data_IF_914197686437
#
_entry.id   IF_914197686437
#
_cell.length_a   1.000
_cell.length_b   1.000
_cell.length_c   1.000
_cell.angle_alpha   90.00
_cell.angle_beta   90.00
_cell.angle_gamma   90.00
#
_symmetry.space_group_name_H-M   'P 1'
#
loop_
_entity.id
_entity.type
_entity.pdbx_description
1 polymer ?
#
# COMPACT_ATOMS: atom_id res chain seq x y z
N UNK A 1 -30.65 39.25 -53.22
CA UNK A 1 -30.24 40.52 -54.26
C UNK A 1 -28.44 39.57 -54.81
N UNK A 2 -27.58 38.71 -54.49
CA UNK A 2 -26.78 38.64 -55.18
C UNK A 2 -27.12 37.51 -56.44
N UNK A 3 -28.06 36.34 -55.85
CA UNK A 3 -28.73 35.82 -57.16
C UNK A 3 -28.97 36.34 -57.87
N UNK A 4 -29.95 37.36 -57.92
CA UNK A 4 -30.55 38.27 -59.07
C UNK A 4 -28.87 39.27 -59.59
N UNK A 5 -28.83 39.95 -59.16
CA UNK A 5 -27.30 40.48 -59.99
C UNK A 5 -26.15 39.70 -60.82
N UNK A 6 -26.25 38.29 -60.43
CA UNK A 6 -25.23 37.23 -61.10
C UNK A 6 -26.49 37.02 -62.16
N UNK A 7 -27.42 36.67 -62.15
CA UNK A 7 -28.29 36.25 -63.45
C UNK A 7 -28.61 37.76 -64.34
N UNK A 8 -28.75 39.06 -64.07
CA UNK A 8 -28.34 39.93 -64.84
C UNK A 8 -27.16 40.41 -65.34
N UNK A 9 -25.84 39.59 -64.96
CA UNK A 9 -24.93 39.67 -65.39
C UNK A 9 -25.02 38.41 -66.54
N UNK A 10 -25.34 37.45 -65.99
CA UNK A 10 -24.65 36.42 -67.26
C UNK A 10 -25.44 36.70 -68.71
N UNK A 11 -27.19 36.96 -67.99
CA UNK A 11 -27.90 37.55 -69.28
C UNK A 11 -27.31 38.82 -70.16
N UNK A 12 -26.92 39.65 -69.48
CA UNK A 12 -26.26 40.92 -70.20
C UNK A 12 -24.84 40.29 -71.06
N UNK A 13 -24.10 39.09 -70.09
CA UNK A 13 -23.15 38.20 -71.08
C UNK A 13 -23.38 37.48 -71.72
N UNK A 14 -24.06 36.98 -72.08
CA UNK A 14 -24.86 36.18 -73.28
C UNK A 14 -25.05 37.01 -74.24
N UNK A 15 -25.58 37.91 -74.15
CA UNK A 15 -26.42 39.07 -75.29
C UNK A 15 -25.46 39.78 -75.72
N UNK A 16 -24.18 39.62 -75.20
CA UNK A 16 -22.79 40.32 -75.57
C UNK A 16 -22.10 39.38 -76.59
N UNK A 17 -22.27 38.13 -76.25
CA UNK A 17 -21.34 37.21 -77.07
C UNK A 17 -22.45 36.58 -77.79
N UNK A 18 -23.87 36.73 -77.87
CA UNK A 18 -24.48 36.51 -79.02
C UNK A 18 -24.44 37.74 -80.28
N UNK A 19 -23.78 38.67 -79.79
CA UNK A 19 -24.11 39.87 -80.77
C UNK A 19 -22.45 39.78 -81.51
N UNK A 20 -21.69 39.09 -80.79
CA UNK A 20 -20.22 39.17 -81.64
C UNK A 20 -20.42 37.71 -82.53
N UNK A 21 -21.63 36.81 -82.20
CA UNK A 21 -21.36 35.63 -83.43
C UNK A 21 -22.11 36.10 -84.46
N UNK A 22 -22.76 37.06 -84.69
CA UNK A 22 -23.38 37.67 -85.76
C UNK A 22 -22.43 38.44 -86.83
N UNK A 23 -21.06 38.76 -86.05
CA UNK A 23 -20.29 39.60 -87.08
C UNK A 23 -19.26 39.18 -87.42
N UNK A 24 -18.79 37.87 -87.13
CA UNK A 24 -17.72 37.24 -87.89
C UNK A 24 -17.88 35.62 -87.38
N UNK A 25 -17.66 34.82 -88.35
CA UNK A 25 -18.13 33.27 -88.54
C UNK A 25 -16.36 32.93 -88.78
N UNK A 26 -15.19 33.41 -87.82
CA UNK A 26 -14.04 32.23 -87.25
C UNK A 26 -14.09 31.03 -87.33
N UNK A 27 -13.77 30.11 -87.85
CA UNK A 27 -13.20 28.75 -87.73
C UNK A 27 -12.63 28.09 -87.22
N UNK A 28 -12.55 26.97 -86.70
CA UNK A 28 -11.10 26.77 -86.29
C UNK A 28 -11.19 25.26 -86.93
N UNK A 29 -9.94 25.20 -88.16
CA UNK A 29 -9.61 24.00 -88.75
C UNK A 29 -8.52 23.10 -87.79
N UNK A 30 -8.45 21.56 -87.24
CA UNK A 30 -7.91 21.17 -86.97
C UNK A 30 -7.68 19.88 -88.11
N UNK A 31 -6.55 20.29 -88.32
CA UNK A 31 -6.05 19.07 -89.41
C UNK A 31 -5.15 17.69 -88.38
N UNK A 32 -5.13 16.55 -88.14
CA UNK A 32 -4.71 15.58 -88.09
C UNK A 32 -4.58 14.56 -88.75
N UNK A 33 -3.80 13.86 -89.63
CA UNK A 33 -3.05 12.83 -91.28
C UNK A 33 -4.15 13.78 -92.04
N UNK A 34 -4.85 12.72 -92.62
CA UNK A 34 -5.73 13.15 -93.75
C UNK A 34 -7.08 13.31 -93.74
N UNK A 35 -7.24 13.94 -91.92
CA UNK A 35 -8.66 14.36 -92.22
C UNK A 35 -8.59 15.62 -91.86
N UNK A 36 -9.75 16.94 -91.92
CA UNK A 36 -9.65 18.10 -91.59
C UNK A 36 -10.96 18.06 -90.97
N UNK A 37 -11.08 18.29 -89.99
CA UNK A 37 -12.54 18.74 -89.00
C UNK A 37 -12.54 20.06 -88.82
N UNK A 38 -13.60 20.96 -90.10
CA UNK A 38 -13.67 22.40 -89.86
C UNK A 38 -14.79 22.28 -88.77
N UNK A 39 -14.30 23.20 -87.40
CA UNK A 39 -15.78 23.11 -86.34
C UNK A 39 -15.97 25.42 -86.76
N UNK A 40 -16.79 25.79 -86.17
CA UNK A 40 -16.82 26.76 -85.79
C UNK A 40 -16.47 27.69 -84.91
N UNK A 41 -15.87 28.55 -84.54
CA UNK A 41 -14.68 28.67 -83.26
C UNK A 41 -16.02 28.87 -81.70
N UNK A 42 -16.81 29.39 -82.12
CA UNK A 42 -18.18 29.52 -81.09
C UNK A 42 -18.46 27.65 -80.67
N UNK A 43 -18.62 26.51 -81.36
CA UNK A 43 -18.88 25.17 -81.13
C UNK A 43 -17.50 25.03 -80.46
N UNK A 44 -15.94 24.93 -81.28
CA UNK A 44 -14.88 24.87 -80.50
C UNK A 44 -15.02 25.38 -78.83
N UNK A 45 -15.39 26.55 -78.37
CA UNK A 45 -15.33 27.35 -77.15
C UNK A 45 -16.13 27.05 -76.31
N UNK A 46 -17.70 25.97 -76.78
CA UNK A 46 -18.45 24.83 -75.97
C UNK A 46 -18.05 24.04 -75.96
N UNK A 47 -17.62 23.57 -76.70
CA UNK A 47 -16.91 21.98 -76.29
C UNK A 47 -15.70 21.86 -75.37
N UNK A 48 -14.97 23.09 -75.05
CA UNK A 48 -14.01 23.33 -74.11
C UNK A 48 -14.94 24.02 -72.59
N UNK A 49 -15.88 24.85 -72.69
CA UNK A 49 -16.48 25.19 -71.59
C UNK A 49 -17.55 23.44 -71.03
N UNK A 50 -17.68 22.51 -71.59
CA UNK A 50 -18.60 21.48 -71.78
C UNK A 50 -17.33 20.19 -70.98
N UNK A 51 -16.24 20.10 -71.33
CA UNK A 51 -15.18 19.77 -71.06
C UNK A 51 -14.83 20.34 -69.60
N UNK A 52 -14.16 21.15 -69.75
CA UNK A 52 -13.75 21.85 -67.98
C UNK A 52 -15.59 21.87 -66.77
N UNK A 53 -16.62 21.77 -67.29
CA UNK A 53 -17.39 21.19 -66.81
C UNK A 53 -17.64 20.09 -66.15
N UNK A 54 -17.57 19.40 -67.05
CA UNK A 54 -17.65 17.59 -67.24
C UNK A 54 -16.53 17.27 -66.14
N UNK A 55 -14.95 18.02 -66.05
CA UNK A 55 -13.74 17.86 -65.16
C UNK A 55 -14.14 18.36 -63.99
N UNK A 56 -14.43 19.43 -63.35
CA UNK A 56 -15.13 19.74 -62.22
C UNK A 56 -16.29 19.40 -61.63
N UNK A 57 -17.22 18.39 -62.06
CA UNK A 57 -18.09 17.79 -61.77
C UNK A 57 -17.20 16.39 -61.54
N UNK A 58 -16.39 15.58 -62.03
CA UNK A 58 -15.61 14.52 -62.32
C UNK A 58 -14.96 14.34 -60.53
N UNK A 59 -14.39 15.90 -60.49
CA UNK A 59 -13.25 16.26 -59.33
C UNK A 59 -14.16 15.99 -58.24
N UNK A 60 -15.61 17.16 -58.29
CA UNK A 60 -16.25 17.01 -56.80
C UNK A 60 -16.77 15.51 -56.44
N UNK A 61 -17.22 14.63 -57.64
CA UNK A 61 -17.90 13.35 -57.20
C UNK A 61 -16.47 12.46 -56.79
N UNK A 62 -15.53 12.72 -56.82
CA UNK A 62 -14.22 11.66 -56.34
C UNK A 62 -13.99 12.18 -55.67
N UNK A 63 -14.01 13.64 -54.66
CA UNK A 63 -14.14 14.12 -53.33
C UNK A 63 -15.06 13.55 -52.73
N UNK A 64 -16.50 13.53 -53.14
CA UNK A 64 -17.39 13.22 -52.09
C UNK A 64 -17.32 11.30 -51.84
N UNK A 65 -17.38 10.40 -53.04
CA UNK A 65 -17.33 9.43 -53.08
C UNK A 65 -15.72 9.13 -52.12
N UNK A 66 -14.92 9.30 -52.90
CA UNK A 66 -13.32 9.47 -51.59
C UNK A 66 -13.08 9.53 -50.27
N UNK A 67 -14.41 10.96 -49.92
CA UNK A 67 -14.64 11.42 -48.27
C UNK A 67 -15.55 10.67 -47.61
N UNK A 68 -16.08 9.55 -48.56
CA UNK A 68 -17.41 8.91 -48.32
C UNK A 68 -16.61 7.85 -47.41
N UNK A 69 -15.39 7.14 -48.53
CA UNK A 69 -14.80 5.90 -48.05
C UNK A 69 -14.00 6.93 -47.30
N UNK A 70 -13.31 6.33 -45.85
CA UNK A 70 -12.71 6.53 -44.73
C UNK A 70 -11.41 6.38 -45.00
N UNK A 71 -10.62 6.34 -46.25
CA UNK A 71 -9.49 6.21 -46.66
C UNK A 71 -8.39 7.11 -46.86
N UNK A 72 -8.89 8.84 -46.96
CA UNK A 72 -7.99 9.48 -47.07
C UNK A 72 -7.87 10.98 -46.36
N UNK A 73 -8.11 10.69 -45.15
CA UNK A 73 -7.82 11.37 -43.85
C UNK A 73 -6.46 11.59 -43.44
N UNK A 74 -5.15 12.23 -43.99
CA UNK A 74 -4.16 12.29 -43.72
C UNK A 74 -4.20 12.13 -42.57
N UNK A 75 -3.89 11.10 -41.31
CA UNK A 75 -3.93 10.96 -39.91
C UNK A 75 -2.77 12.07 -39.18
N UNK A 76 -2.75 13.29 -39.57
CA UNK A 76 -1.73 13.79 -39.28
C UNK A 76 -1.55 13.62 -37.60
N UNK A 77 0.28 13.66 -37.44
CA UNK A 77 0.91 13.42 -36.01
C UNK A 77 -0.35 13.63 -34.99
N UNK A 78 -0.89 15.35 -35.43
CA UNK A 78 -1.71 15.96 -34.24
C UNK A 78 -3.19 14.86 -34.04
N UNK A 79 -3.77 14.82 -35.13
CA UNK A 79 -4.88 13.57 -35.07
C UNK A 79 -4.62 13.01 -34.40
N UNK A 80 -3.68 11.92 -34.44
CA UNK A 80 -3.20 10.67 -33.40
C UNK A 80 -3.04 11.02 -32.22
N UNK A 81 -2.35 12.05 -31.61
CA UNK A 81 -2.30 12.50 -30.44
C UNK A 81 -3.38 12.92 -29.65
N UNK A 82 -4.11 13.74 -30.63
CA UNK A 82 -5.55 14.06 -29.73
C UNK A 82 -6.51 12.68 -29.60
N UNK A 83 -6.50 11.70 -30.58
CA UNK A 83 -7.27 10.51 -30.19
C UNK A 83 -6.91 9.72 -29.38
N UNK A 84 -5.27 9.47 -28.87
CA UNK A 84 -4.75 9.02 -27.73
C UNK A 84 -5.02 9.40 -26.23
N UNK A 85 -5.39 10.89 -26.33
CA UNK A 85 -5.52 11.67 -25.27
C UNK A 85 -7.25 11.47 -24.67
N UNK A 86 -7.85 11.30 -25.90
CA UNK A 86 -9.21 10.58 -25.97
C UNK A 86 -9.25 9.18 -25.37
N UNK A 87 -8.51 8.52 -25.83
CA UNK A 87 -8.64 6.98 -25.40
C UNK A 87 -7.89 6.85 -24.31
N UNK A 88 -6.97 7.71 -23.94
CA UNK A 88 -6.42 7.41 -22.40
C UNK A 88 -7.40 8.06 -21.05
N UNK A 89 -8.26 9.08 -21.54
CA UNK A 89 -9.37 10.10 -20.27
C UNK A 89 -10.50 8.75 -20.66
N UNK A 90 -10.72 8.87 -21.49
CA UNK A 90 -12.10 7.46 -21.67
C UNK A 90 -11.43 6.46 -21.06
N UNK A 91 -10.38 5.40 -21.13
CA UNK A 91 -9.60 4.51 -21.27
C UNK A 91 -9.60 4.40 -18.93
N UNK A 92 -9.03 5.40 -18.80
CA UNK A 92 -9.23 6.02 -17.31
C UNK A 92 -10.36 5.99 -16.67
N UNK A 93 -11.63 6.41 -17.23
CA UNK A 93 -12.90 7.05 -17.07
C UNK A 93 -13.63 5.25 -16.63
N UNK A 94 -12.90 4.58 -17.52
CA UNK A 94 -13.28 3.04 -17.69
C UNK A 94 -13.02 2.20 -16.98
N UNK A 95 -11.70 2.42 -16.54
CA UNK A 95 -10.75 1.67 -15.06
C UNK A 95 -12.02 1.88 -14.39
N UNK A 96 -12.09 3.40 -13.93
CA UNK A 96 -12.97 3.48 -12.59
C UNK A 96 -14.17 3.26 -12.72
N UNK A 97 -15.04 3.31 -13.30
CA UNK A 97 -16.24 2.41 -13.70
C UNK A 97 -16.28 0.91 -13.40
N UNK A 98 -15.34 0.23 -13.32
CA UNK A 98 -15.01 -1.12 -13.61
C UNK A 98 -14.88 -1.91 -15.03
N UNK A 99 -14.83 -1.13 -16.12
CA UNK A 99 -15.21 -1.64 -17.14
C UNK A 99 -14.06 -1.87 -17.82
N UNK A 100 -13.42 -2.89 -17.25
CA UNK A 100 -11.65 -3.07 -16.85
C UNK A 100 -11.46 -3.64 -18.66
N UNK A 101 -12.35 -4.48 -19.52
CA UNK A 101 -12.20 -5.24 -20.84
C UNK A 101 -12.40 -3.68 -21.73
N UNK A 102 -12.80 -3.21 -21.57
CA UNK A 102 -12.95 -1.96 -22.86
C UNK A 102 -11.50 -0.71 -21.67
N UNK A 103 -11.43 -0.59 -20.76
CA UNK A 103 -10.12 -0.06 -20.16
C UNK A 103 -9.21 -0.19 -20.76
N UNK A 104 -8.46 -1.91 -20.63
CA UNK A 104 -7.09 -1.60 -21.54
C UNK A 104 -7.14 -1.83 -22.96
N UNK A 105 -8.41 -2.01 -23.58
CA UNK A 105 -7.69 -1.66 -24.95
C UNK A 105 -7.99 -0.15 -25.11
N UNK A 106 -8.43 0.54 -24.50
CA UNK A 106 -8.44 2.49 -24.75
C UNK A 106 -7.08 2.47 -24.51
N UNK A 107 -6.49 2.56 -22.87
CA UNK A 107 -5.24 2.72 -22.69
C UNK A 107 -4.01 1.77 -23.60
N UNK A 108 -4.07 1.04 -23.58
CA UNK A 108 -3.33 0.12 -24.71
C UNK A 108 -2.92 0.63 -25.63
N UNK A 109 -4.02 1.64 -25.98
CA UNK A 109 -4.05 1.88 -28.20
C UNK A 109 -3.77 3.71 -27.67
N UNK A 110 -3.76 4.08 -26.40
CA UNK A 110 -3.42 5.36 -25.72
C UNK A 110 -1.88 5.10 -25.53
N UNK A 111 -1.48 3.83 -24.91
CA UNK A 111 0.31 3.96 -24.92
C UNK A 111 0.84 4.34 -26.00
N UNK A 112 0.43 3.12 -27.05
CA UNK A 112 0.96 3.17 -28.26
C UNK A 112 0.87 4.37 -28.92
N UNK A 113 0.30 4.88 -29.16
CA UNK A 113 0.50 6.50 -30.28
C UNK A 113 0.27 7.20 -29.40
N UNK A 114 0.40 7.81 -27.65
CA UNK A 114 -0.09 8.74 -27.17
C UNK A 114 1.06 9.58 -26.47
N UNK A 115 1.34 10.30 -25.71
CA UNK A 115 2.54 11.17 -25.37
C UNK A 115 2.83 10.97 -23.85
N UNK A 116 1.82 9.97 -23.40
CA UNK A 116 2.25 9.59 -21.88
C UNK A 116 2.13 8.18 -21.96
N UNK A 117 3.14 7.06 -22.70
CA UNK A 117 2.96 5.53 -22.72
C UNK A 117 3.31 5.31 -21.11
N UNK A 118 4.00 5.22 -20.58
CA UNK A 118 4.20 5.14 -19.20
C UNK A 118 2.90 4.57 -18.40
N UNK A 119 1.94 5.88 -17.80
CA UNK A 119 0.81 5.65 -17.56
C UNK A 119 -0.03 5.00 -18.12
N UNK A 120 -0.20 5.16 -19.43
CA UNK A 120 -1.35 4.68 -19.96
C UNK A 120 -0.77 3.03 -19.95
N UNK A 121 0.13 1.96 -20.13
CA UNK A 121 0.64 0.75 -20.06
C UNK A 121 0.77 0.12 -18.74
N UNK A 122 1.03 1.28 -17.71
CA UNK A 122 0.65 0.72 -16.20
C UNK A 122 -0.40 0.53 -16.22
N UNK A 123 -1.84 2.03 -16.28
CA UNK A 123 -3.03 1.65 -16.38
C UNK A 123 -3.60 0.48 -17.02
N UNK A 124 -3.32 0.13 -17.84
CA UNK A 124 -3.94 -1.19 -19.17
C UNK A 124 -3.43 -2.55 -18.23
N UNK A 125 -2.03 -2.42 -17.57
CA UNK A 125 -1.92 -3.54 -16.83
C UNK A 125 -2.92 -3.90 -15.76
N UNK A 126 -3.08 -2.85 -14.94
CA UNK A 126 -3.98 -3.14 -13.96
C UNK A 126 -5.44 -3.69 -14.17
N UNK A 127 -5.71 -2.72 -15.71
CA UNK A 127 -7.21 -3.24 -16.04
C UNK A 127 -7.24 -4.83 -16.34
N UNK A 128 -6.06 -4.97 -17.13
CA UNK A 128 -5.90 -6.22 -17.45
C UNK A 128 -6.09 -7.74 -16.64
N UNK A 129 -4.98 -7.19 -15.46
CA UNK A 129 -5.02 -8.50 -13.97
C UNK A 129 -6.30 -8.08 -13.38
N UNK A 130 -7.09 -6.72 -13.57
CA UNK A 130 -8.21 -6.95 -12.74
C UNK A 130 -9.46 -7.74 -13.75
N UNK A 131 -9.10 -7.94 -14.89
CA UNK A 131 -10.11 -9.31 -15.60
C UNK A 131 -9.19 -10.38 -15.56
N UNK A 132 -8.57 -10.98 -14.50
CA UNK A 132 -7.45 -12.58 -14.50
C UNK A 132 -6.62 -12.76 -15.79
N UNK A 133 -6.41 -11.63 -16.61
CA UNK A 133 -5.35 -12.22 -17.56
C UNK A 133 -3.89 -11.40 -17.30
N UNK A 134 -3.27 -12.69 -16.38
CA UNK A 134 -2.23 -12.33 -16.71
C UNK A 134 -1.20 -11.94 -17.67
N UNK A 135 -1.43 -13.11 -18.46
CA UNK A 135 -0.40 -12.87 -19.77
C UNK A 135 -0.41 -11.47 -20.22
N UNK A 136 -1.60 -11.08 -20.45
CA UNK A 136 -1.52 -9.63 -21.13
C UNK A 136 -0.88 -8.30 -19.92
N UNK A 137 -1.49 -8.71 -18.71
CA UNK A 137 -0.62 -7.75 -17.24
C UNK A 137 0.60 -7.75 -17.96
N UNK A 138 1.14 -9.34 -17.80
CA UNK A 138 3.09 -9.03 -17.98
C UNK A 138 3.23 -8.28 -19.19
N UNK A 139 2.26 -8.75 -20.02
CA UNK A 139 2.54 -7.85 -21.91
C UNK A 139 2.69 -6.42 -21.78
N UNK A 140 1.87 -6.03 -20.77
CA UNK A 140 1.79 -4.23 -20.78
C UNK A 140 2.93 -3.30 -19.90
N UNK A 141 3.39 -4.74 -19.04
CA UNK A 141 4.42 -4.17 -18.00
C UNK A 141 5.92 -4.02 -19.05
N UNK A 142 6.38 -5.60 -19.44
CA UNK A 142 7.02 -5.79 -20.43
C UNK A 142 7.38 -3.92 -21.92
N UNK A 143 5.55 -4.11 -22.15
CA UNK A 143 6.36 -2.55 -23.03
C UNK A 143 6.43 -1.47 -22.49
N UNK A 144 5.96 -1.13 -20.96
CA UNK A 144 6.25 0.06 -20.25
C UNK A 144 7.67 -0.28 -19.87
N UNK A 145 8.58 -0.96 -19.78
CA UNK A 145 9.56 -1.18 -19.21
C UNK A 145 10.57 -1.25 -20.86
N UNK A 146 10.58 -1.87 -21.55
CA UNK A 146 10.95 -1.72 -23.12
C UNK A 146 11.05 -0.16 -23.77
N UNK A 147 9.92 0.28 -23.71
CA UNK A 147 9.73 1.56 -24.49
C UNK A 147 9.89 2.77 -23.69
N UNK A 148 9.88 2.94 -22.11
CA UNK A 148 10.02 4.03 -21.78
C UNK A 148 11.47 3.98 -21.04
N UNK A 149 12.27 4.88 -21.47
CA UNK A 149 13.16 4.67 -20.46
C UNK A 149 12.94 5.17 -18.83
N UNK A 150 13.85 4.46 -17.65
CA UNK A 150 13.39 4.51 -16.51
C UNK A 150 12.19 4.33 -16.08
N UNK A 151 11.35 3.77 -16.71
CA UNK A 151 10.19 2.79 -16.05
C UNK A 151 10.89 1.76 -15.05
N UNK A 152 11.72 1.47 -15.39
CA UNK A 152 12.09 0.27 -14.19
C UNK A 152 11.39 0.01 -12.67
N UNK A 153 11.44 1.03 -12.35
CA UNK A 153 10.87 1.74 -10.83
C UNK A 153 9.69 1.36 -10.79
N UNK A 154 8.77 2.41 -11.63
CA UNK A 154 7.41 2.31 -11.79
C UNK A 154 6.72 1.11 -12.03
N UNK A 155 7.58 0.18 -13.14
CA UNK A 155 7.31 -0.96 -13.10
C UNK A 155 7.06 -2.06 -12.38
N UNK A 156 8.31 -1.97 -11.73
CA UNK A 156 8.03 -2.96 -10.16
C UNK A 156 7.31 -2.52 -8.95
N UNK A 157 7.37 -1.38 -8.68
CA UNK A 157 6.10 -1.48 -7.51
C UNK A 157 5.06 -1.35 -8.47
N UNK A 158 4.51 -1.43 -9.72
CA UNK A 158 2.84 -1.86 -10.02
C UNK A 158 2.78 -3.04 -9.86
N UNK A 159 4.05 -3.87 -10.44
CA UNK A 159 4.13 -5.08 -10.11
C UNK A 159 3.96 -5.94 -9.03
N UNK A 160 4.32 -5.47 -8.15
CA UNK A 160 4.46 -5.74 -6.25
C UNK A 160 3.23 -5.16 -5.91
N UNK A 161 2.43 -4.45 -6.57
CA UNK A 161 0.93 -3.78 -6.22
C UNK A 161 -0.06 -4.58 -6.54
N UNK A 162 -0.13 -5.22 -8.28
CA UNK A 162 -0.79 -6.29 -8.43
C UNK A 162 -0.64 -7.42 -7.48
N UNK A 163 0.51 -8.07 -7.57
CA UNK A 163 1.00 -9.30 -6.69
C UNK A 163 -0.02 -9.19 -5.35
N UNK A 164 0.44 -8.45 -4.52
CA UNK A 164 -0.27 -7.71 -3.40
C UNK A 164 -1.66 -7.64 -3.21
N UNK A 165 -2.24 -7.17 -4.26
CA UNK A 165 -4.17 -6.77 -4.26
C UNK A 165 -4.32 -8.25 -4.53
N UNK A 166 -3.62 -9.69 -5.43
CA UNK A 166 -4.29 -10.39 -5.33
C UNK A 166 -3.79 -11.21 -4.36
N UNK A 167 -3.07 -11.06 -3.38
CA UNK A 167 -2.88 -12.05 -2.04
C UNK A 167 -1.87 -12.81 -2.06
N UNK A 168 -1.07 -12.43 -3.26
CA UNK A 168 0.15 -12.92 -4.16
C UNK A 168 1.44 -12.68 -3.24
N UNK A 169 1.51 -12.42 -1.94
CA UNK A 169 2.27 -12.32 -0.83
C UNK A 169 4.18 -12.51 -1.22
N UNK A 170 4.39 -13.74 -1.56
CA UNK A 170 5.88 -14.49 -1.55
C UNK A 170 5.85 -13.39 -3.55
N UNK A 171 5.42 -13.34 -4.11
CA UNK A 171 5.71 -13.05 -5.70
C UNK A 171 6.18 -11.48 -5.34
N UNK A 172 4.96 -10.37 -4.66
CA UNK A 172 5.28 -9.10 -3.71
C UNK A 172 6.92 -9.22 -3.62
N UNK A 173 7.34 -9.77 -2.24
CA UNK A 173 8.20 -9.64 -1.57
C UNK A 173 9.21 -10.01 -2.92
N UNK A 174 9.16 -11.16 -3.61
CA UNK A 174 10.41 -11.48 -4.77
C UNK A 174 10.55 -10.24 -5.57
N UNK A 175 9.63 -9.59 -6.00
CA UNK A 175 9.83 -8.08 -7.00
C UNK A 175 10.23 -7.31 -6.34
N UNK A 176 9.40 -6.87 -5.19
CA UNK A 176 10.26 -5.49 -3.90
C UNK A 176 11.73 -5.86 -3.78
N UNK A 177 12.24 -7.33 -3.79
CA UNK A 177 13.51 -7.52 -2.91
C UNK A 177 14.65 -7.37 -4.20
N UNK A 178 14.08 -7.41 -5.52
CA UNK A 178 14.78 -7.52 -6.99
C UNK A 178 14.86 -5.77 -7.07
N UNK A 179 13.49 -5.20 -6.64
CA UNK A 179 13.38 -3.81 -7.18
C UNK A 179 14.48 -2.66 -6.30
N UNK A 180 14.42 -3.33 -4.71
CA UNK A 180 15.30 -3.34 -3.50
C UNK A 180 16.72 -2.96 -4.36
N UNK A 181 17.21 -3.74 -4.73
CA UNK A 181 18.66 -4.22 -5.34
C UNK A 181 19.23 -2.73 -6.39
N UNK A 182 17.93 -2.15 -7.06
CA UNK A 182 18.54 -1.79 -7.92
C UNK A 182 17.99 0.07 -7.24
N UNK A 183 17.13 0.23 -6.31
CA UNK A 183 16.76 1.03 -5.49
C UNK A 183 15.97 0.96 -4.24
N UNK A 184 16.95 0.81 -3.56
CA UNK A 184 17.23 0.50 -1.79
C UNK A 184 16.48 1.71 -1.28
N UNK A 185 16.75 2.75 -1.37
CA UNK A 185 16.52 4.12 -0.80
C UNK A 185 14.57 4.65 -0.94
N UNK A 186 13.88 4.16 -2.14
CA UNK A 186 12.92 4.18 -2.30
C UNK A 186 11.42 4.21 -1.29
N UNK A 187 11.08 5.32 -0.71
CA UNK A 187 10.32 5.22 0.29
C UNK A 187 8.87 4.55 0.01
N UNK A 188 8.42 4.32 -0.68
CA UNK A 188 6.96 3.73 -1.50
C UNK A 188 7.40 2.32 -1.44
N UNK A 189 8.63 1.54 -1.92
CA UNK A 189 8.98 0.87 -2.18
C UNK A 189 9.14 -0.08 -0.59
N UNK A 190 9.45 1.04 0.45
CA UNK A 190 9.61 0.33 1.74
C UNK A 190 8.24 0.46 2.57
N UNK A 191 7.78 1.47 1.98
CA UNK A 191 6.23 1.20 2.55
C UNK A 191 5.54 -0.29 2.20
N UNK A 192 5.94 -0.79 0.66
CA UNK A 192 5.22 -2.19 0.31
C UNK A 192 5.91 -3.26 0.88
N UNK A 193 7.04 -3.27 1.06
CA UNK A 193 7.76 -4.19 1.96
C UNK A 193 7.73 -4.55 3.84
N UNK A 194 7.13 -3.28 4.33
CA UNK A 194 6.22 -3.36 5.65
C UNK A 194 5.04 -3.76 5.29
N UNK A 195 4.26 -3.50 4.43
CA UNK A 195 3.33 -4.28 4.55
C UNK A 195 3.22 -5.70 3.54
N UNK A 196 4.27 -6.08 3.08
CA UNK A 196 4.54 -7.73 2.93
C UNK A 196 4.87 -8.67 3.90
N UNK A 197 5.99 -8.10 4.53
CA UNK A 197 6.33 -8.42 5.42
C UNK A 197 5.16 -8.85 6.87
N UNK A 198 4.49 -7.58 7.16
CA UNK A 198 3.97 -7.51 8.17
C UNK A 198 2.87 -8.83 8.09
N UNK A 199 2.38 -9.02 6.60
CA UNK A 199 1.50 -10.16 6.22
C UNK A 199 1.50 -11.68 6.56
N UNK A 200 3.49 -11.49 6.13
CA UNK A 200 3.56 -12.93 6.32
C UNK A 200 4.06 -13.30 7.45
N UNK A 201 3.76 -12.65 8.34
CA UNK A 201 4.85 -12.53 9.67
C UNK A 201 6.60 -12.75 9.47
N UNK A 202 6.73 -12.31 8.75
CA UNK A 202 7.89 -12.00 8.61
C UNK A 202 8.51 -11.10 9.15
N UNK A 203 9.09 -11.61 10.96
CA UNK A 203 9.18 -10.34 12.07
C UNK A 203 10.98 -9.67 11.97
N UNK A 204 11.17 -10.81 11.67
CA UNK A 204 12.94 -10.51 11.57
C UNK A 204 13.48 -9.74 10.63
N UNK A 205 12.72 -10.14 9.28
CA UNK A 205 13.05 -9.21 8.15
C UNK A 205 12.51 -7.62 8.42
N UNK A 206 11.19 -7.63 9.19
CA UNK A 206 10.36 -5.87 9.56
C UNK A 206 11.28 -5.43 10.33
N UNK A 207 12.27 -5.99 11.31
CA UNK A 207 12.80 -5.85 12.39
C UNK A 207 14.11 -4.94 12.21
N UNK A 208 14.89 -5.68 10.31
CA UNK A 208 16.11 -4.96 9.98
C UNK A 208 15.36 -4.01 9.35
N UNK A 209 14.07 -4.06 8.99
CA UNK A 209 13.51 -2.94 7.93
C UNK A 209 13.77 -1.37 9.07
N UNK A 210 13.23 -1.38 10.21
CA UNK A 210 13.02 -0.73 10.99
C UNK A 210 13.63 0.72 11.03
N UNK A 211 15.19 0.69 10.94
CA UNK A 211 16.06 1.62 11.45
C UNK A 211 16.42 2.42 10.23
N UNK A 212 16.03 1.52 8.57
CA UNK A 212 15.89 2.32 7.82
C UNK A 212 14.79 3.02 7.28
N UNK A 213 13.58 2.52 7.76
CA UNK A 213 12.54 3.71 7.61
C UNK A 213 12.73 4.72 8.42
N UNK A 214 13.51 4.53 9.73
CA UNK A 214 13.21 5.80 11.02
C UNK A 214 14.60 6.70 10.00
N UNK A 215 15.57 6.52 9.27
CA UNK A 215 16.71 6.87 9.06
C UNK A 215 15.86 7.93 7.58
N UNK A 216 15.33 6.96 6.84
CA UNK A 216 14.42 8.19 5.61
C UNK A 216 13.34 8.46 6.32
N UNK A 217 12.71 8.67 7.16
CA UNK A 217 11.63 9.24 7.49
C UNK A 217 10.37 8.91 6.84
N UNK A 218 9.94 7.60 6.32
CA UNK A 218 9.13 6.90 5.71
C UNK A 218 8.31 6.98 6.20
N UNK A 219 8.20 6.53 7.36
CA UNK A 219 6.89 6.57 8.31
C UNK A 219 6.77 7.26 9.40
N UNK A 220 5.70 8.20 9.83
CA UNK A 220 5.93 8.74 11.32
C UNK A 220 6.74 7.93 12.18
N UNK A 221 7.44 8.77 13.54
CA UNK A 221 8.24 8.37 14.21
C UNK A 221 6.86 7.60 15.10
N UNK A 222 5.62 7.79 15.40
CA UNK A 222 4.54 6.88 16.81
C UNK A 222 4.42 5.49 15.23
N UNK A 223 4.14 5.64 14.21
CA UNK A 223 3.80 4.46 13.71
C UNK A 223 5.10 3.42 13.39
N UNK A 224 6.38 3.68 13.30
CA UNK A 224 7.79 3.40 13.90
C UNK A 224 7.62 2.66 14.92
N UNK A 225 7.52 3.34 16.06
CA UNK A 225 7.54 2.27 17.47
C UNK A 225 6.22 1.65 17.71
N UNK A 226 5.10 2.00 17.26
CA UNK A 226 3.98 0.56 17.30
C UNK A 226 4.22 -0.52 16.31
N UNK A 227 4.94 -0.55 15.58
CA UNK A 227 5.42 -1.28 14.60
C UNK A 227 6.66 -1.66 15.11
N UNK A 228 7.53 -1.18 15.72
CA UNK A 228 8.81 -2.10 16.57
C UNK A 228 7.99 -3.11 17.55
N UNK A 229 6.96 -2.36 18.54
CA UNK A 229 6.56 -2.67 19.44
C UNK A 229 5.95 -4.21 19.19
N UNK A 230 5.31 -4.04 17.84
CA UNK A 230 4.18 -5.60 17.38
C UNK A 230 5.53 -6.49 17.01
N UNK A 231 6.69 -5.85 15.96
CA UNK A 231 7.40 -6.89 15.73
C UNK A 231 7.98 -7.60 16.74
N UNK A 232 8.61 -6.71 18.29
CA UNK A 232 9.41 -7.78 19.09
C UNK A 232 8.35 -8.49 19.75
N UNK A 233 7.32 -8.36 20.17
CA UNK A 233 5.99 -9.17 20.69
C UNK A 233 6.20 -10.08 19.84
N UNK A 234 5.91 -10.31 18.52
CA UNK A 234 5.77 -11.46 17.99
C UNK A 234 7.14 -11.97 18.01
N UNK A 235 8.25 -11.72 17.83
CA UNK A 235 9.36 -12.19 17.82
C UNK A 235 9.59 -12.63 19.30
N UNK A 236 9.35 -12.19 20.35
CA UNK A 236 9.55 -12.63 21.47
C UNK A 236 8.32 -14.23 22.14
N UNK A 237 7.21 -14.18 21.31
CA UNK A 237 6.30 -14.59 21.30
C UNK A 237 6.74 -16.36 20.58
N UNK A 238 7.05 -15.71 19.42
CA UNK A 238 7.77 -16.89 18.78
C UNK A 238 9.27 -17.67 19.16
N UNK A 239 9.88 -16.86 19.76
CA UNK A 239 11.44 -16.97 20.70
C UNK A 239 10.55 -18.09 21.84
N UNK A 240 9.55 -18.26 22.63
CA UNK A 240 8.93 -18.54 23.69
C UNK A 240 8.53 -19.84 23.58
N UNK A 241 7.58 -19.67 22.48
CA UNK A 241 6.94 -20.90 21.71
C UNK A 241 7.65 -22.03 21.23
N UNK A 242 8.93 -21.55 21.04
CA UNK A 242 10.29 -22.61 20.42
C UNK A 242 10.96 -23.28 22.09
N UNK A 243 10.84 -22.46 22.62
CA UNK A 243 11.50 -22.81 23.73
C UNK A 243 10.15 -23.65 24.71
N UNK A 244 9.60 -23.18 24.53
CA UNK A 244 8.41 -24.51 25.08
C UNK A 244 8.37 -25.50 24.74
N UNK A 245 8.32 -25.77 23.30
CA UNK A 245 8.24 -27.10 22.40
C UNK A 245 9.68 -28.05 22.93
N UNK A 246 10.99 -27.06 22.88
CA UNK A 246 12.13 -27.89 23.43
C UNK A 246 11.80 -28.24 24.85
N UNK A 247 10.95 -28.27 25.91
CA UNK A 247 10.86 -28.84 27.25
C UNK A 247 11.45 -28.47 28.23
N UNK A 248 12.78 -29.49 28.48
CA UNK A 248 13.28 -29.85 29.57
C UNK A 248 14.84 -29.78 29.31
N UNK A 249 14.92 -29.25 27.84
CA UNK A 249 16.09 -29.22 27.08
C UNK A 249 17.14 -28.10 27.79
N UNK A 250 17.93 -28.14 28.14
CA UNK A 250 19.22 -27.30 28.04
C UNK A 250 19.29 -25.88 27.56
N UNK A 251 18.88 -26.13 26.16
CA UNK A 251 18.87 -24.78 25.18
C UNK A 251 17.76 -24.03 25.38
N UNK A 252 16.26 -24.48 26.21
CA UNK A 252 15.11 -24.35 25.85
C UNK A 252 14.85 -22.28 26.16
N UNK A 253 15.95 -21.80 26.95
CA UNK A 253 15.98 -20.38 26.84
C UNK A 253 17.08 -19.77 25.28
N UNK A 254 17.88 -20.44 24.81
CA UNK A 254 18.26 -20.09 23.82
C UNK A 254 17.93 -19.48 23.43
N UNK A 255 16.39 -19.70 22.65
CA UNK A 255 15.81 -18.49 21.55
C UNK A 255 15.77 -17.10 22.02
N UNK A 256 15.56 -17.22 23.36
CA UNK A 256 15.00 -15.92 24.39
C UNK A 256 16.41 -15.12 24.39
N UNK A 257 17.46 -15.97 24.68
CA UNK A 257 18.53 -15.11 25.62
C UNK A 257 19.57 -14.82 23.97
N UNK A 258 19.29 -15.70 22.69
CA UNK A 258 19.33 -15.40 21.58
C UNK A 258 18.43 -13.52 21.03
N UNK A 259 17.49 -13.67 21.23
CA UNK A 259 16.77 -12.24 20.77
C UNK A 259 17.27 -11.37 21.55
N UNK A 260 17.48 -11.68 22.92
CA UNK A 260 17.74 -10.54 24.42
C UNK A 260 19.03 -10.59 23.48
N UNK A 261 20.26 -10.71 23.52
CA UNK A 261 21.23 -10.14 23.18
C UNK A 261 21.38 -9.75 21.41
N UNK A 262 20.68 -9.89 21.01
CA UNK A 262 20.93 -9.15 19.28
C UNK A 262 19.65 -7.50 19.78
N UNK A 263 19.72 -7.40 20.97
CA UNK A 263 19.25 -5.96 21.11
C UNK A 263 19.93 -4.84 21.41
N UNK A 264 19.73 -3.75 20.94
CA UNK A 264 20.94 -2.92 21.08
C UNK A 264 20.53 -2.19 22.85
N UNK A 265 21.87 -1.63 23.45
CA UNK A 265 21.76 -1.39 24.52
C UNK A 265 20.41 -0.11 25.20
N UNK A 266 19.81 0.46 24.06
CA UNK A 266 18.76 1.27 24.10
C UNK A 266 17.39 0.78 24.31
N UNK A 267 17.36 -0.35 23.71
CA UNK A 267 16.01 -1.51 22.96
C UNK A 267 16.34 -2.51 24.44
N UNK A 268 17.24 -2.54 25.14
CA UNK A 268 17.14 -3.37 26.38
C UNK A 268 17.14 -2.44 27.82
N UNK A 269 17.27 -1.32 27.65
CA UNK A 269 15.81 -0.24 28.53
C UNK A 269 14.93 0.07 28.02
N UNK A 270 14.42 -0.29 27.10
CA UNK A 270 12.38 0.32 26.40
C UNK A 270 11.95 -1.18 27.39
N UNK A 271 10.65 -0.27 28.34
CA UNK A 271 10.16 -0.96 29.18
C UNK A 271 9.44 -1.72 28.23
N UNK A 272 8.78 -1.74 27.16
CA UNK A 272 7.90 -2.68 26.81
C UNK A 272 8.80 -3.75 26.12
N UNK A 273 10.12 -3.88 25.80
CA UNK A 273 11.00 -5.05 25.18
C UNK A 273 11.06 -6.04 26.49
N UNK A 274 11.67 -5.53 27.80
CA UNK A 274 11.95 -5.67 29.25
C UNK A 274 9.99 -7.02 29.64
N UNK A 275 9.60 -6.01 29.29
CA UNK A 275 8.28 -6.44 29.99
C UNK A 275 7.90 -7.74 28.80
N UNK A 276 8.02 -8.06 27.61
CA UNK A 276 7.70 -9.22 26.50
C UNK A 276 8.75 -9.93 27.16
N UNK A 277 10.25 -10.08 27.19
CA UNK A 277 11.33 -10.85 27.17
C UNK A 277 11.04 -11.20 28.97
N UNK A 278 10.57 -10.50 29.78
CA UNK A 278 10.19 -11.07 31.44
C UNK A 278 8.91 -11.84 31.35
N UNK A 279 7.61 -11.65 30.81
CA UNK A 279 7.22 -12.86 29.64
C UNK A 279 7.11 -13.82 29.58
N UNK A 280 8.33 -14.01 28.33
CA UNK A 280 8.77 -15.25 28.41
C UNK A 280 9.27 -16.17 29.08
N UNK A 281 10.33 -15.16 30.15
CA UNK A 281 11.00 -15.67 31.08
C UNK A 281 10.29 -16.80 31.79
N UNK A 282 9.09 -16.05 32.62
CA UNK A 282 8.15 -16.67 33.50
C UNK A 282 7.64 -17.84 32.94
N UNK A 283 7.20 -17.22 31.54
CA UNK A 283 6.48 -18.81 31.09
C UNK A 283 7.11 -20.11 31.07
N UNK A 284 8.62 -19.72 30.66
CA UNK A 284 9.55 -20.70 30.86
C UNK A 284 9.98 -21.23 32.02
N UNK A 285 9.39 -20.60 33.12
CA UNK A 285 9.68 -21.01 34.31
C UNK A 285 11.10 -20.77 34.98
N UNK A 286 11.83 -20.13 33.98
CA UNK A 286 13.06 -19.29 34.15
C UNK A 286 13.03 -18.15 34.75
N UNK A 287 12.24 -18.26 36.29
CA UNK A 287 12.38 -17.50 37.34
C UNK A 287 13.05 -16.69 38.07
N UNK A 288 15.03 -17.38 38.13
CA UNK A 288 16.13 -16.37 38.40
C UNK A 288 16.22 -15.54 37.57
N UNK A 289 16.28 -16.09 35.97
CA UNK A 289 16.53 -15.06 34.91
C UNK A 289 15.55 -13.87 34.99
N UNK A 290 14.93 -14.13 35.31
CA UNK A 290 13.47 -13.26 34.96
C UNK A 290 13.75 -11.80 36.29
N UNK A 291 14.09 -12.57 37.55
CA UNK A 291 14.55 -11.80 38.92
C UNK A 291 14.99 -10.93 38.51
N UNK A 292 16.33 -11.41 37.97
CA UNK A 292 18.00 -10.68 37.60
C UNK A 292 17.46 -9.60 36.50
N UNK A 293 16.65 -10.03 35.83
CA UNK A 293 16.43 -8.73 34.46
C UNK A 293 15.58 -7.83 35.15
N UNK A 294 14.10 -7.88 35.84
CA UNK A 294 13.10 -7.44 36.12
C UNK A 294 14.16 -6.51 37.11
N UNK A 295 14.52 -6.91 38.46
CA UNK A 295 15.60 -6.24 39.58
C UNK A 295 16.61 -5.21 38.82
N UNK A 296 17.30 -5.54 37.61
CA UNK A 296 18.26 -4.69 36.96
C UNK A 296 17.47 -3.44 36.50
N UNK A 297 16.74 -3.66 35.69
CA UNK A 297 16.04 -2.39 34.98
C UNK A 297 15.04 -1.78 36.03
N UNK A 298 14.08 -2.15 37.18
CA UNK A 298 13.71 -1.63 38.30
C UNK A 298 14.39 -0.34 39.46
N UNK A 299 15.12 -0.72 39.42
CA UNK A 299 17.01 -0.66 40.28
C UNK A 299 17.16 1.24 39.21
N UNK A 300 16.85 1.10 38.27
CA UNK A 300 17.42 2.30 37.19
C UNK A 300 15.97 2.89 37.10
N UNK A 301 14.61 2.66 36.31
CA UNK A 301 13.57 2.87 36.34
C UNK A 301 12.99 2.34 37.57
N UNK A 302 12.09 2.88 38.55
CA UNK A 302 10.77 2.20 38.97
C UNK A 302 9.41 1.93 37.40
N UNK A 303 8.63 0.80 37.07
CA UNK A 303 7.55 0.92 36.64
C UNK A 303 6.75 -0.18 37.24
N UNK A 304 5.12 0.35 37.41
CA UNK A 304 4.27 -0.68 37.80
C UNK A 304 3.82 -1.89 37.01
N UNK A 305 4.43 -1.51 35.91
CA UNK A 305 4.11 -2.72 34.49
C UNK A 305 5.22 -4.32 34.68
N UNK A 306 6.02 -3.28 35.30
CA UNK A 306 7.56 -4.09 35.48
C UNK A 306 7.34 -4.40 36.87
N UNK A 307 6.78 -4.00 37.85
CA UNK A 307 6.77 -4.06 39.20
C UNK A 307 5.59 -5.75 39.64
N UNK A 308 4.30 -5.56 38.80
CA UNK A 308 3.42 -6.28 38.69
C UNK A 308 3.81 -7.95 38.30
N UNK A 309 4.94 -7.57 37.08
CA UNK A 309 5.57 -9.04 36.68
C UNK A 309 6.62 -9.89 38.00
N UNK A 310 7.23 -8.61 38.32
CA UNK A 310 8.26 -8.86 39.30
C UNK A 310 7.71 -9.89 40.50
N UNK A 311 6.72 -9.16 41.23
CA UNK A 311 5.44 -9.86 42.07
C UNK A 311 5.29 -11.47 41.96
N UNK A 312 5.66 -11.45 40.71
CA UNK A 312 5.03 -12.93 40.18
C UNK A 312 6.28 -14.13 40.20
N UNK A 313 7.25 -13.63 39.62
CA UNK A 313 8.45 -14.48 40.06
C UNK A 313 8.59 -14.70 40.98
N UNK A 314 8.73 -16.21 41.03
CA UNK A 314 9.37 -17.15 42.35
C UNK A 314 10.36 -17.22 42.43
N UNK A 315 11.24 -16.88 42.73
CA UNK A 315 13.26 -16.71 42.57
C UNK A 315 13.41 -18.22 43.46
N UNK A 316 14.24 -18.24 43.09
CA UNK A 316 14.91 -19.82 44.15
C UNK A 316 15.98 -18.82 45.72
N UNK A 317 16.44 -17.26 45.88
CA UNK A 317 16.33 -16.40 46.48
C UNK A 317 15.35 -15.53 46.70
N UNK A 318 13.98 -16.01 47.58
CA UNK A 318 12.74 -15.19 48.24
C UNK A 318 13.24 -14.50 49.07
N UNK A 319 13.99 -14.22 49.61
CA UNK A 319 14.29 -13.64 50.94
C UNK A 319 15.44 -12.34 50.17
N UNK A 320 16.31 -12.45 49.23
CA UNK A 320 16.96 -11.49 48.91
C UNK A 320 15.90 -10.83 47.99
N UNK A 321 14.63 -11.58 47.35
CA UNK A 321 14.01 -10.65 46.76
C UNK A 321 12.51 -9.66 47.36
N UNK A 322 12.56 -10.46 48.57
CA UNK A 322 12.26 -9.59 49.79
C UNK A 322 12.84 -8.41 50.30
N UNK A 323 14.09 -8.84 50.49
CA UNK A 323 14.61 -7.41 50.26
C UNK A 323 14.43 -6.66 49.87
N UNK A 324 15.08 -6.80 48.55
CA UNK A 324 14.82 -5.77 47.12
C UNK A 324 13.63 -5.05 47.24
N UNK A 325 12.70 -6.27 47.58
CA UNK A 325 11.18 -5.28 47.30
C UNK A 325 10.85 -4.33 48.75
N UNK A 326 11.51 -4.60 49.73
CA UNK A 326 10.76 -3.49 50.97
C UNK A 326 11.55 -2.05 51.08
N UNK A 327 13.09 -2.59 49.88
CA UNK A 327 13.42 -1.19 49.98
C UNK A 327 13.03 -0.19 49.11
N UNK A 328 12.36 -0.78 47.71
CA UNK A 328 11.52 -0.03 47.04
C UNK A 328 10.40 -0.09 47.53
N UNK A 329 9.77 -0.15 48.64
CA UNK A 329 8.45 0.25 49.34
C UNK A 329 8.85 1.38 50.15
N UNK A 330 10.11 1.47 51.14
CA UNK A 330 10.74 2.89 51.32
C UNK A 330 9.97 4.02 50.32
N UNK A 331 10.60 3.63 49.03
CA UNK A 331 10.83 4.90 48.64
C UNK A 331 9.48 5.06 47.71
N UNK A 332 8.40 4.10 47.55
CA UNK A 332 7.31 4.23 46.99
C UNK A 332 5.92 3.74 48.18
N UNK A 333 5.75 3.89 49.06
CA UNK A 333 4.81 3.39 50.24
C UNK A 333 3.20 3.01 49.93
N UNK A 334 3.10 4.21 48.91
CA UNK A 334 1.60 3.99 49.07
C UNK A 334 1.44 4.21 46.89
N UNK A 335 2.23 2.83 46.77
CA UNK A 335 1.97 2.69 45.23
C UNK A 335 1.33 0.91 45.60
N UNK A 336 0.00 0.89 44.97
CA UNK A 336 -0.88 -0.23 45.32
C UNK A 336 -0.10 -1.32 44.13
N UNK A 337 0.62 -0.98 43.28
CA UNK A 337 1.33 -2.49 42.80
C UNK A 337 2.26 -2.72 43.13
N UNK A 338 2.69 -1.82 43.39
CA UNK A 338 4.39 -2.63 44.78
C UNK A 338 3.81 -3.70 45.85
N UNK A 339 2.79 -2.86 46.51
CA UNK A 339 1.86 -3.80 47.89
C UNK A 339 1.52 -4.85 47.14
N UNK A 340 0.81 -4.82 46.18
CA UNK A 340 0.35 -6.69 45.41
C UNK A 340 1.77 -7.55 45.47
N UNK A 341 2.90 -6.79 44.70
CA UNK A 341 3.75 -7.36 44.32
C UNK A 341 4.84 -7.87 45.83
N UNK A 342 4.97 -6.83 46.73
CA UNK A 342 5.31 -7.17 47.67
C UNK A 342 4.21 -8.42 49.20
N UNK A 343 2.90 -8.37 48.61
CA UNK A 343 2.32 -9.11 49.31
C UNK A 343 2.43 -10.65 48.61
N UNK A 344 2.53 -11.03 47.14
CA UNK A 344 3.16 -12.00 46.14
C UNK A 344 4.26 -12.64 47.15
N UNK A 345 5.42 -11.68 46.98
CA UNK A 345 6.61 -12.30 47.76
C UNK A 345 6.18 -12.33 49.06
N UNK A 346 5.87 -12.06 50.19
CA UNK A 346 6.08 -12.37 51.46
C UNK A 346 4.96 -14.05 51.59
N UNK A 347 3.82 -14.29 50.67
CA UNK A 347 3.43 -14.94 50.39
C UNK A 347 4.62 -16.00 50.44
N UNK A 348 5.21 -15.76 49.03
CA UNK A 348 6.63 -17.24 48.70
C UNK A 348 7.41 -17.18 50.28
N UNK A 349 7.71 -16.30 50.77
CA UNK A 349 8.94 -16.30 52.27
C UNK A 349 7.91 -17.23 53.03
N UNK A 350 6.39 -17.42 53.36
CA UNK A 350 5.56 -17.65 54.41
C UNK A 350 5.19 -16.56 55.20
N UNK A 351 5.61 -15.29 55.28
CA UNK A 351 5.59 -14.23 55.86
C UNK A 351 3.94 -13.58 55.43
N UNK A 352 2.46 -14.36 56.18
CA UNK A 352 1.36 -14.59 55.69
C UNK A 352 0.75 -12.88 56.64
N UNK A 353 1.23 -12.87 57.12
CA UNK A 353 0.88 -11.67 58.24
C UNK A 353 1.56 -10.00 57.61
N UNK A 354 2.33 -10.21 57.34
CA UNK A 354 2.96 -9.28 56.08
C UNK A 354 2.14 -8.82 54.68
N UNK A 355 1.89 -10.10 54.24
CA UNK A 355 1.36 -10.32 52.69
C UNK A 355 -0.44 -10.03 53.17
N UNK A 356 -1.17 -10.49 54.26
CA UNK A 356 -2.58 -9.33 54.48
C UNK A 356 -1.96 -8.21 54.61
N UNK A 357 -0.91 -7.75 55.28
CA UNK A 357 -1.45 -6.00 55.53
C UNK A 357 -0.89 -5.51 54.16
N UNK A 358 -0.35 -6.12 53.22
CA UNK A 358 0.36 -5.36 52.16
C UNK A 358 -0.84 -5.05 51.19
N UNK A 359 -1.63 -6.61 51.15
CA UNK A 359 -2.78 -6.49 50.26
C UNK A 359 -4.03 -6.01 50.92
N UNK A 360 -4.53 -5.87 52.06
CA UNK A 360 -5.15 -5.18 52.71
C UNK A 360 -5.06 -3.55 52.32
N UNK A 361 -3.89 -2.82 52.40
CA UNK A 361 -3.32 -1.42 52.10
C UNK A 361 -3.08 -1.07 50.96
N UNK A 362 -3.05 -2.00 50.06
CA UNK A 362 -3.44 -1.92 48.43
C UNK A 362 -4.90 -1.61 48.37
N UNK A 363 -5.93 -2.41 48.84
CA UNK A 363 -6.74 -2.39 48.16
C UNK A 363 -7.97 -0.70 49.02
N UNK A 364 -7.18 -0.39 49.74
CA UNK A 364 -7.33 0.77 50.68
C UNK A 364 -6.82 1.90 49.61
N UNK A 365 -6.06 1.74 48.91
CA UNK A 365 -5.47 2.44 47.91
C UNK A 365 -6.19 2.94 47.18
N UNK A 366 -6.15 1.80 46.23
CA UNK A 366 -7.12 1.55 44.78
C UNK A 366 -7.59 0.07 44.94
N UNK A 367 -8.87 -0.03 44.90
CA UNK A 367 -9.94 -1.25 44.73
C UNK A 367 -9.42 -1.58 42.98
N UNK A 368 -8.98 -2.99 43.85
CA UNK A 368 -8.41 -3.63 42.02
C UNK A 368 -8.95 -5.20 42.41
N UNK A 369 -9.42 -5.68 41.14
CA UNK A 369 -9.71 -7.33 41.04
C UNK A 369 -8.69 -8.10 41.43
N UNK A 370 -7.13 -7.83 40.80
CA UNK A 370 -6.10 -8.14 41.35
C UNK A 370 -5.92 -8.33 42.78
N UNK A 371 -5.93 -7.38 43.40
CA UNK A 371 -5.59 -7.39 45.33
C UNK A 371 -6.79 -8.27 46.23
N UNK A 372 -8.36 -8.26 45.03
CA UNK A 372 -9.49 -9.23 45.46
C UNK A 372 -8.94 -10.67 45.46
N UNK A 373 -8.40 -10.51 44.55
CA UNK A 373 -8.18 -11.74 44.14
C UNK A 373 -6.88 -12.65 45.14
N UNK A 374 -6.02 -12.10 45.07
CA UNK A 374 -4.66 -12.40 46.09
C UNK A 374 -4.97 -12.54 47.51
N UNK A 375 -5.86 -11.48 48.14
CA UNK A 375 -6.17 -11.68 49.27
C UNK A 375 -7.24 -12.58 49.70
N UNK A 376 -7.70 -12.77 48.63
CA UNK A 376 -9.23 -13.97 48.75
C UNK A 376 -8.06 -15.56 48.94
N UNK A 377 -6.85 -15.43 47.66
CA UNK A 377 -6.61 -16.36 48.00
C UNK A 377 -6.00 -16.92 49.17
N UNK A 378 -4.82 -15.81 49.87
CA UNK A 378 -4.10 -15.66 51.20
C UNK A 378 -5.18 -16.41 52.02
N UNK A 379 -6.20 -15.81 52.62
CA UNK A 379 -7.57 -16.29 53.20
C UNK A 379 -7.83 -17.29 53.00
N UNK A 380 -8.04 -18.03 51.48
CA UNK A 380 -8.39 -19.54 51.78
C UNK A 380 -7.33 -20.39 52.01
N UNK A 381 -6.25 -19.83 51.85
CA UNK A 381 -5.11 -20.93 52.38
C UNK A 381 -4.79 -20.76 53.89
N UNK A 382 -5.09 -19.87 54.51
CA UNK A 382 -5.37 -19.76 55.72
C UNK A 382 -7.07 -20.34 56.63
N UNK A 383 -7.94 -21.21 56.10
CA UNK A 383 -8.77 -21.55 56.04
C UNK A 383 -9.85 -20.60 56.59
N UNK A 384 -10.01 -18.97 56.43
CA UNK A 384 -10.55 -18.06 56.50
C UNK A 384 -11.51 -17.78 54.66
N UNK A 385 -12.56 -19.16 55.36
CA UNK A 385 -13.22 -19.19 53.74
C UNK A 385 -14.36 -18.05 53.71
N UNK A 386 -14.85 -17.87 54.71
CA UNK A 386 -16.20 -16.62 54.88
C UNK A 386 -15.60 -15.71 54.30
N UNK A 387 -14.10 -15.12 54.52
CA UNK A 387 -13.46 -13.48 54.35
C UNK A 387 -13.04 -13.59 52.65
N UNK A 388 -12.85 -15.33 52.64
CA UNK A 388 -12.48 -15.30 50.73
C UNK A 388 -13.24 -15.26 50.43
N UNK A 389 -14.49 -16.15 50.32
CA UNK A 389 -15.53 -15.90 49.52
C UNK A 389 -15.99 -14.26 49.24
N UNK A 390 -15.56 -13.40 50.43
CA UNK A 390 -16.53 -12.14 50.18
C UNK A 390 -15.35 -11.39 49.27
N UNK A 391 -14.18 -11.43 49.51
CA UNK A 391 -13.11 -10.67 48.43
C UNK A 391 -12.98 -10.64 46.91
N UNK A 392 -13.72 -12.71 46.86
CA UNK A 392 -13.81 -12.93 45.64
C UNK A 392 -14.80 -12.40 45.09
N UNK A 393 -16.19 -12.43 45.72
CA UNK A 393 -17.13 -11.31 45.48
C UNK A 393 -17.18 -9.95 45.38
N UNK A 394 -16.26 -9.30 45.89
CA UNK A 394 -16.05 -7.96 45.38
C UNK A 394 -14.95 -7.80 44.45
N UNK A 395 -14.17 -8.91 44.02
CA UNK A 395 -13.54 -8.78 42.68
C UNK A 395 -14.37 -8.95 41.80
N UNK A 396 -15.29 -10.06 41.67
CA UNK A 396 -16.04 -9.87 40.47
C UNK A 396 -16.87 -9.21 40.33
N UNK A 397 -17.11 -8.10 41.57
CA UNK A 397 -18.35 -7.33 41.19
C UNK A 397 -17.63 -6.23 40.47
N UNK A 398 -16.15 -5.67 41.20
CA UNK A 398 -15.77 -4.95 40.11
C UNK A 398 -15.12 -5.25 39.19
N UNK A 399 -15.43 -6.15 38.47
CA UNK A 399 -14.87 -7.12 37.08
C UNK A 399 -15.65 -6.35 36.20
N UNK A 400 -17.26 -7.09 36.47
CA UNK A 400 -18.33 -6.45 35.77
C UNK A 400 -19.10 -5.48 36.11
N UNK A 401 -18.05 -4.31 36.31
CA UNK A 401 -18.36 -2.73 36.42
C UNK A 401 -17.02 -2.31 35.59
N UNK A 402 -16.31 -3.27 35.03
CA UNK A 402 -15.24 -2.03 34.35
C UNK A 402 -16.33 -2.57 32.85
N UNK A 403 -16.10 -1.76 32.02
CA UNK A 403 -16.74 -1.51 30.57
C UNK A 403 -15.69 -2.10 29.38
#
# INVERSE_FOLDING_TARGET
MKWFLMLLLALFVTALVANGMVLDNGYILIAYGDTTFETTLWMGLVLVLVLFAALWVIRALLWVVLGSFNLVVPVTAGSRRRRARINASRGLLNLIKGNWRTAHRQLGKAAAEGESPLVNYLAAARAAHLMGDEPLTGEYLRRADAEVPGATVAVGITQAQLHLSSGQLEQALAALNELRRKVPRHPYMLKLLVRVYYRLHEWESLQRLLPILERHRVLPAEEISKLQGEAYEQLFSQACERGLRAGKDENRLQPVDALWDSLSRKQKQDERLVEHCAHCLIRLQAWDRAEQLLSSVLRRRYSDRLMALYGRVRSSDAAAQLIKTEGLLKEHPDNPVLLIAHGRICCANELWGKARESFERSLKLSRSTVACNELGQLLAQLGEHEASTRYFREGLELATRQP
#
